data_IF_649428912804
#
_entry.id   IF_649428912804
#
_cell.length_a   1.000
_cell.length_b   1.000
_cell.length_c   1.000
_cell.angle_alpha   90.00
_cell.angle_beta   90.00
_cell.angle_gamma   90.00
#
_symmetry.space_group_name_H-M   'P 1'
#
loop_
_entity.id
_entity.type
_entity.pdbx_description
1 polymer ?
#
# COMPACT_ATOMS: atom_id res chain seq x y z
N UNK A 1 -18.98 10.46 -25.82
CA UNK A 1 -18.33 9.85 -24.66
C UNK A 1 -19.15 8.99 -23.68
N UNK A 2 -18.56 7.47 -23.79
CA UNK A 2 -19.20 6.31 -23.02
C UNK A 2 -18.21 6.57 -21.71
N UNK A 3 -18.55 6.91 -20.36
CA UNK A 3 -18.26 7.07 -19.27
C UNK A 3 -18.04 5.27 -19.03
N UNK A 4 -17.07 4.59 -18.93
CA UNK A 4 -17.04 3.57 -18.56
C UNK A 4 -16.81 3.31 -17.06
N UNK A 5 -18.54 2.97 -16.17
CA UNK A 5 -18.01 2.95 -15.25
C UNK A 5 -18.01 1.45 -14.71
N UNK A 6 -16.59 1.66 -13.67
CA UNK A 6 -16.11 0.62 -13.44
C UNK A 6 -16.95 -0.25 -11.94
N UNK A 7 -17.57 -1.65 -12.57
CA UNK A 7 -18.89 -1.78 -11.19
C UNK A 7 -18.35 -2.33 -9.98
N UNK A 8 -17.27 -1.88 -9.27
CA UNK A 8 -16.40 -2.63 -8.43
C UNK A 8 -16.87 -1.79 -7.16
N UNK A 9 -17.00 -2.45 -5.86
CA UNK A 9 -17.59 -1.60 -4.58
C UNK A 9 -16.04 -0.44 -4.59
N UNK A 10 -15.80 0.67 -4.12
CA UNK A 10 -15.15 1.26 -3.81
C UNK A 10 -15.44 2.23 -2.94
N UNK A 11 -14.52 2.95 -1.86
CA UNK A 11 -14.46 3.42 -0.63
C UNK A 11 -13.30 4.29 -0.47
N UNK A 12 -13.44 6.23 -1.23
CA UNK A 12 -13.10 6.79 -1.45
C UNK A 12 -12.53 7.47 -0.45
N UNK A 13 -11.73 7.58 0.74
CA UNK A 13 -11.15 8.37 1.84
C UNK A 13 -10.60 9.75 0.76
N UNK A 14 -10.85 10.93 1.37
CA UNK A 14 -10.53 11.96 1.31
C UNK A 14 -10.42 13.20 2.05
N UNK A 15 -9.40 13.82 2.02
CA UNK A 15 -9.63 15.29 2.98
C UNK A 15 -7.60 14.89 3.59
N UNK A 16 -7.20 16.43 4.16
CA UNK A 16 -5.61 16.67 4.80
C UNK A 16 -5.34 16.28 5.87
N UNK A 17 -6.76 15.71 6.62
CA UNK A 17 -6.86 14.54 7.97
C UNK A 17 -6.26 13.07 8.11
N UNK A 18 -6.24 12.71 6.80
CA UNK A 18 -5.46 11.50 6.21
C UNK A 18 -3.96 11.42 6.69
N UNK A 19 -3.18 12.41 6.69
CA UNK A 19 -2.03 13.07 6.70
C UNK A 19 -1.77 12.90 8.66
N UNK A 20 -2.77 13.57 8.74
CA UNK A 20 -2.37 13.84 10.34
C UNK A 20 -3.21 12.28 11.10
N UNK A 21 -3.26 11.45 10.50
CA UNK A 21 -4.37 10.78 11.24
C UNK A 21 -2.63 9.72 10.85
N UNK A 22 -1.70 9.88 10.21
CA UNK A 22 -0.71 8.83 9.63
C UNK A 22 -0.84 7.86 8.50
N UNK A 23 -1.48 8.25 7.74
CA UNK A 23 -1.72 8.09 6.16
C UNK A 23 -1.30 8.79 4.94
N UNK A 24 0.08 8.51 5.21
CA UNK A 24 0.94 9.31 4.80
C UNK A 24 1.36 8.57 2.64
N UNK A 25 1.27 9.61 2.39
CA UNK A 25 1.51 8.94 0.58
C UNK A 25 3.06 7.14 0.84
N UNK A 26 2.83 6.49 0.20
CA UNK A 26 3.99 5.52 0.26
C UNK A 26 3.95 4.77 1.70
N UNK A 27 3.75 4.92 2.37
CA UNK A 27 3.44 4.36 4.17
C UNK A 27 1.90 3.31 3.72
N UNK A 28 2.52 2.01 4.12
CA UNK A 28 1.82 0.73 4.07
C UNK A 28 0.89 0.97 5.73
N UNK A 29 -0.62 0.35 5.07
CA UNK A 29 -1.30 0.20 5.18
C UNK A 29 -2.25 -1.35 5.32
N UNK A 30 -2.54 -1.60 6.71
CA UNK A 30 -3.31 -2.92 7.18
C UNK A 30 -4.65 -2.89 6.98
N UNK A 31 -4.96 -3.89 5.82
CA UNK A 31 -7.00 -4.12 5.71
C UNK A 31 -7.38 -5.09 6.96
N UNK A 32 -7.96 -4.82 7.78
CA UNK A 32 -9.04 -5.88 8.60
C UNK A 32 -10.41 -5.60 8.26
N UNK A 33 -11.48 -7.14 8.32
CA UNK A 33 -12.50 -7.05 9.21
C UNK A 33 -12.67 -7.32 10.04
N UNK A 34 -13.12 -6.80 10.89
CA UNK A 34 -13.92 -6.43 12.32
C UNK A 34 -15.20 -6.87 12.55
N UNK A 35 -15.79 -7.61 13.01
CA UNK A 35 -17.44 -7.32 13.16
C UNK A 35 -18.45 -6.80 12.23
N UNK A 36 -18.22 -6.86 11.17
CA UNK A 36 -18.59 -6.22 10.16
C UNK A 36 -17.92 -4.66 9.48
N UNK A 37 -17.04 -4.71 10.29
CA UNK A 37 -15.93 -3.04 10.29
C UNK A 37 -14.78 -3.44 8.89
N UNK A 38 -14.64 -2.56 8.02
CA UNK A 38 -13.57 -2.55 7.96
C UNK A 38 -13.23 -1.38 8.60
N UNK A 39 -11.35 -1.75 9.14
CA UNK A 39 -10.45 -1.55 10.02
C UNK A 39 -9.01 -1.12 9.24
N UNK A 40 -9.06 0.36 8.72
CA UNK A 40 -7.22 0.69 8.46
C UNK A 40 -6.73 0.80 9.33
N UNK A 41 -5.62 0.04 9.69
CA UNK A 41 -4.32 0.36 10.33
C UNK A 41 -3.20 1.20 9.39
N UNK A 42 -2.43 2.18 9.83
CA UNK A 42 -0.95 2.98 9.60
C UNK A 42 -0.18 1.33 9.66
N UNK A 43 0.66 0.95 9.02
CA UNK A 43 1.76 0.06 9.36
C UNK A 43 3.07 0.84 10.46
N UNK A 44 3.23 -0.26 11.06
CA UNK A 44 4.46 0.06 12.84
C UNK A 44 5.66 0.53 11.43
N UNK A 45 6.77 1.11 12.04
CA UNK A 45 7.58 1.62 11.23
C UNK A 45 8.47 0.16 11.03
N UNK A 46 8.48 -0.62 12.07
CA UNK A 46 8.71 -1.80 11.97
C UNK A 46 8.67 -2.72 10.84
N UNK A 47 7.73 -2.41 10.56
CA UNK A 47 7.04 -3.25 9.07
C UNK A 47 7.79 -2.45 7.85
N UNK A 48 7.16 -1.00 8.09
CA UNK A 48 7.94 -0.18 6.99
C UNK A 48 8.85 -0.51 6.25
N UNK A 49 10.03 -0.50 7.57
CA UNK A 49 11.68 -0.73 7.25
C UNK A 49 11.79 -1.93 6.41
N UNK A 50 10.96 -2.92 6.91
CA UNK A 50 11.42 -4.31 6.62
C UNK A 50 10.67 -4.47 5.07
N UNK A 51 9.47 -3.81 4.75
CA UNK A 51 8.81 -3.91 3.73
C UNK A 51 9.55 -2.92 2.26
N UNK A 52 10.60 -2.02 2.68
CA UNK A 52 11.49 -1.20 2.23
C UNK A 52 12.82 -2.02 2.00
N UNK A 53 13.26 -2.51 2.72
CA UNK A 53 14.55 -3.80 2.57
C UNK A 53 14.29 -4.77 2.06
N UNK A 54 13.05 -5.01 1.77
CA UNK A 54 12.41 -6.22 0.91
C UNK A 54 12.17 -5.96 -0.48
N UNK A 55 12.52 -4.67 -0.78
CA UNK A 55 12.04 -3.94 -1.95
C UNK A 55 13.67 -4.27 -2.78
N UNK A 56 14.59 -3.11 -2.00
CA UNK A 56 15.90 -3.10 -2.07
C UNK A 56 16.79 -4.27 -2.33
N UNK A 57 16.27 -5.61 -1.65
CA UNK A 57 16.91 -6.93 -1.65
C UNK A 57 15.73 -7.07 -3.19
N UNK A 58 15.12 -7.13 -3.36
CA UNK A 58 14.44 -7.74 -4.73
C UNK A 58 14.57 -6.62 -6.34
N UNK A 59 15.42 -5.55 -5.71
CA UNK A 59 15.64 -5.06 -6.77
C UNK A 59 17.16 -5.91 -7.01
N UNK A 60 18.07 -5.86 -5.99
CA UNK A 60 19.34 -6.86 -6.34
C UNK A 60 19.28 -7.78 -6.96
N UNK A 61 18.34 -8.73 -7.09
CA UNK A 61 18.14 -9.98 -6.97
C UNK A 61 17.71 -9.85 -8.39
N UNK A 62 16.68 -9.35 -9.04
CA UNK A 62 16.57 -9.20 -10.42
C UNK A 62 17.83 -8.47 -11.19
N UNK A 63 18.53 -7.70 -10.68
CA UNK A 63 19.49 -7.35 -11.71
C UNK A 63 20.81 -8.12 -11.72
N UNK A 64 20.84 -9.56 -10.68
CA UNK A 64 21.59 -10.42 -10.76
C UNK A 64 21.09 -11.64 -11.57
N UNK A 65 19.57 -11.27 -12.39
CA UNK A 65 19.12 -12.22 -13.00
C UNK A 65 19.53 -12.48 -14.75
N UNK A 66 19.66 -11.05 -14.50
CA UNK A 66 19.79 -10.78 -16.18
C UNK A 66 20.78 -10.13 -17.06
N UNK A 67 22.11 -11.00 -16.57
CA UNK A 67 23.78 -10.79 -16.49
C UNK A 67 23.65 -12.19 -17.31
N UNK A 68 22.65 -12.76 -18.33
CA UNK A 68 22.65 -14.18 -19.47
C UNK A 68 21.88 -13.76 -20.46
N UNK A 69 22.12 -12.63 -21.15
CA UNK A 69 21.58 -12.50 -22.53
C UNK A 69 23.16 -11.54 -23.07
#
# INVERSE_FOLDING_TARGET
MTTYYSQHPSLPLKGDWLKEAGFETGRGVTVKISQGCIVLMVDNNEVQELREQLYQARQVVKGVKDPLV
#
